data_IF_328409488827
#
_entry.id   IF_328409488827
#
_cell.length_a   1.000
_cell.length_b   1.000
_cell.length_c   1.000
_cell.angle_alpha   90.00
_cell.angle_beta   90.00
_cell.angle_gamma   90.00
#
_symmetry.space_group_name_H-M   'P 1'
#
loop_
_entity.id
_entity.type
_entity.pdbx_description
1 polymer ?
#
# COMPACT_ATOMS: atom_id res chain seq x y z
N UNK A 1 19.70 24.49 -5.82
CA UNK A 1 18.87 24.67 -7.08
C UNK A 1 17.95 23.54 -7.22
N UNK A 2 16.50 23.32 -6.75
CA UNK A 2 15.60 22.65 -6.92
C UNK A 2 16.20 21.50 -8.30
N UNK A 3 16.52 20.08 -8.09
CA UNK A 3 16.54 19.33 -8.98
C UNK A 3 15.83 19.39 -9.64
N UNK A 4 15.90 19.49 -11.40
CA UNK A 4 14.72 19.23 -12.29
C UNK A 4 14.18 17.89 -11.95
N UNK A 5 12.73 17.62 -11.99
CA UNK A 5 12.14 16.37 -12.04
C UNK A 5 12.88 15.39 -13.13
N UNK A 6 12.88 14.50 -12.45
CA UNK A 6 13.34 13.05 -13.56
C UNK A 6 12.44 13.27 -14.96
N UNK A 7 12.79 13.00 -16.06
CA UNK A 7 11.55 12.89 -16.94
C UNK A 7 10.39 11.57 -16.90
N UNK A 8 10.61 10.90 -16.00
CA UNK A 8 10.00 9.94 -15.23
C UNK A 8 9.86 9.73 -13.65
N UNK A 9 9.19 9.60 -13.26
CA UNK A 9 9.70 9.13 -11.38
C UNK A 9 9.35 7.76 -11.40
N UNK A 10 10.22 6.70 -10.94
CA UNK A 10 10.36 5.42 -10.54
C UNK A 10 8.70 5.06 -9.87
N UNK A 11 8.19 4.32 -10.38
CA UNK A 11 6.96 3.33 -10.17
C UNK A 11 7.19 1.72 -9.86
N UNK A 12 5.84 1.18 -9.73
CA UNK A 12 6.28 -0.28 -9.32
C UNK A 12 6.53 -0.87 -10.81
N UNK A 13 7.21 -1.65 -11.32
CA UNK A 13 7.73 -2.25 -12.19
C UNK A 13 6.89 -3.58 -12.65
N UNK A 14 5.85 -3.19 -13.58
CA UNK A 14 4.89 -4.61 -13.62
C UNK A 14 5.80 -5.73 -14.86
N UNK A 15 7.10 -5.50 -15.05
CA UNK A 15 7.79 -6.80 -16.03
C UNK A 15 8.66 -8.11 -14.79
N UNK A 16 8.43 -6.84 -13.36
CA UNK A 16 9.39 -7.24 -12.50
C UNK A 16 8.77 -8.16 -11.22
N UNK A 17 9.14 -9.40 -10.68
CA UNK A 17 8.41 -9.52 -9.75
C UNK A 17 8.16 -9.14 -8.11
N UNK A 18 6.98 -8.84 -7.61
CA UNK A 18 6.67 -8.40 -6.37
C UNK A 18 8.12 -8.51 -5.30
N UNK A 19 9.03 -9.06 -5.33
CA UNK A 19 9.61 -9.66 -4.10
C UNK A 19 11.31 -8.17 -5.10
N UNK A 20 11.33 -8.38 -5.98
CA UNK A 20 12.12 -7.42 -6.72
C UNK A 20 11.68 -6.29 -6.73
N UNK A 21 10.39 -5.57 -6.90
CA UNK A 21 9.89 -4.21 -6.37
C UNK A 21 9.99 -4.32 -5.06
N UNK A 22 9.84 -4.93 -4.00
CA UNK A 22 10.00 -4.76 -2.73
C UNK A 22 11.59 -4.05 -2.23
N UNK A 23 12.64 -4.55 -2.89
CA UNK A 23 13.57 -5.16 -2.59
C UNK A 23 14.45 -3.70 -3.19
N UNK A 24 13.73 -3.37 -4.77
CA UNK A 24 14.24 -2.27 -5.38
C UNK A 24 13.27 -0.99 -5.24
N UNK A 25 13.14 -0.61 -3.63
CA UNK A 25 12.38 0.59 -3.51
C UNK A 25 12.77 2.24 -3.97
N UNK A 26 12.07 2.58 -4.67
CA UNK A 26 12.69 4.12 -4.87
C UNK A 26 13.30 5.25 -3.79
N UNK A 27 14.51 5.54 -4.18
CA UNK A 27 15.05 6.99 -3.32
C UNK A 27 14.15 7.79 -2.82
N UNK A 28 13.40 8.37 -1.82
CA UNK A 28 12.87 9.82 -1.70
C UNK A 28 13.69 10.72 -2.31
N UNK A 29 12.95 11.80 -3.61
CA UNK A 29 13.47 12.63 -4.15
C UNK A 29 13.27 14.41 -3.50
N UNK A 30 14.13 15.56 -3.76
CA UNK A 30 14.10 16.62 -3.12
C UNK A 30 13.15 17.12 -4.61
N UNK A 31 11.97 17.46 -4.54
CA UNK A 31 11.37 18.04 -5.09
C UNK A 31 10.24 18.94 -4.51
N UNK A 32 9.60 20.49 -5.40
CA UNK A 32 9.21 21.04 -4.99
C UNK A 32 7.73 20.92 -5.18
N UNK A 33 7.30 20.62 -3.23
CA UNK A 33 5.45 20.12 -3.38
C UNK A 33 4.85 21.31 -2.82
N UNK A 34 3.91 21.23 -4.13
CA UNK A 34 2.56 22.38 -3.95
C UNK A 34 2.02 22.81 -2.55
N UNK A 35 1.58 23.56 -2.04
CA UNK A 35 0.81 23.57 -0.63
C UNK A 35 -0.36 23.63 -0.78
N UNK A 36 -1.34 22.60 -0.76
CA UNK A 36 -2.84 22.27 -0.88
C UNK A 36 -3.36 23.49 0.79
N UNK A 37 -4.19 25.17 0.18
CA UNK A 37 -4.38 25.51 0.94
C UNK A 37 -5.94 24.88 1.62
N UNK A 38 -6.10 24.95 2.80
CA UNK A 38 -7.41 24.66 3.84
C UNK A 38 -6.76 23.99 5.49
N UNK A 39 -7.80 23.59 5.95
CA UNK A 39 -7.52 22.70 7.08
C UNK A 39 -8.01 21.37 6.93
N UNK A 40 -7.32 20.29 6.77
CA UNK A 40 -7.69 19.00 6.83
C UNK A 40 -7.61 18.29 7.54
N UNK A 41 -8.00 16.83 7.81
CA UNK A 41 -7.89 16.35 8.88
C UNK A 41 -8.39 15.15 8.16
N UNK A 42 -7.77 13.92 8.47
CA UNK A 42 -8.02 12.08 8.47
C UNK A 42 -7.96 11.23 9.65
N UNK A 43 -8.79 10.56 10.17
CA UNK A 43 -8.88 10.21 10.85
C UNK A 43 -9.52 10.73 12.16
N UNK A 44 -9.30 11.94 11.92
CA UNK A 44 -9.72 13.09 13.17
C UNK A 44 -8.23 13.84 13.81
N UNK A 45 -7.36 12.59 12.83
CA UNK A 45 -5.76 13.72 13.01
C UNK A 45 -5.61 15.04 11.83
N UNK A 46 -4.68 16.18 12.23
CA UNK A 46 -4.36 17.01 11.09
C UNK A 46 -3.66 16.65 10.30
N UNK A 47 -3.63 16.90 8.95
CA UNK A 47 -2.98 16.88 7.65
C UNK A 47 -2.61 18.21 6.62
N UNK A 48 -1.29 18.08 6.35
CA UNK A 48 -0.92 18.92 5.76
C UNK A 48 -1.57 19.23 4.17
N UNK A 49 -2.53 18.38 3.55
CA UNK A 49 -3.44 18.13 2.37
C UNK A 49 -4.21 16.86 2.45
N UNK A 50 -5.20 16.68 1.70
CA UNK A 50 -6.57 15.86 1.47
C UNK A 50 -5.68 14.37 0.76
N UNK A 51 -4.38 14.58 0.22
CA UNK A 51 -3.70 13.53 -0.84
C UNK A 51 -3.12 12.64 0.14
N UNK A 52 -3.61 11.22 -0.54
CA UNK A 52 -3.12 10.10 0.43
C UNK A 52 -2.62 9.41 -0.47
N UNK A 53 -1.96 8.38 -0.42
CA UNK A 53 -1.70 6.81 -1.36
C UNK A 53 -2.12 5.87 -0.70
N UNK A 54 -2.82 5.27 -1.58
CA UNK A 54 -3.21 3.80 -1.38
C UNK A 54 -2.26 2.44 -0.83
N UNK A 55 -2.93 1.36 -0.15
CA UNK A 55 -1.89 0.38 0.34
C UNK A 55 -1.10 -0.66 -0.63
N UNK A 56 -1.96 -0.20 -1.76
CA UNK A 56 -1.40 -0.88 -3.48
C UNK A 56 0.05 -0.91 -3.82
N UNK A 57 0.69 0.75 -3.64
CA UNK A 57 1.78 0.96 -3.97
C UNK A 57 3.14 0.50 -3.16
N UNK A 58 2.47 1.12 -1.81
CA UNK A 58 3.59 1.06 -1.25
C UNK A 58 4.17 -0.09 -0.30
N UNK A 59 4.64 -0.88 -0.81
CA UNK A 59 5.20 -2.53 -0.59
C UNK A 59 5.94 -2.53 0.81
N UNK A 60 6.28 -2.16 1.16
CA UNK A 60 7.25 -1.42 2.73
C UNK A 60 7.61 0.59 2.77
N UNK A 61 8.19 0.57 4.06
CA UNK A 61 8.70 2.02 4.70
C UNK A 61 9.17 2.45 3.48
N UNK A 62 10.22 2.18 2.85
CA UNK A 62 10.57 2.60 1.65
C UNK A 62 10.08 3.16 0.47
N UNK A 63 8.93 2.57 -0.09
CA UNK A 63 7.82 3.37 -0.87
C UNK A 63 7.21 4.45 -0.19
N UNK A 64 6.96 4.20 1.24
CA UNK A 64 6.25 5.66 1.71
C UNK A 64 7.22 6.55 1.75
N UNK A 65 8.42 6.23 1.92
CA UNK A 65 8.73 7.82 2.07
C UNK A 65 9.31 8.18 1.11
N UNK A 66 8.88 7.31 -0.15
CA UNK A 66 9.69 8.30 -1.37
C UNK A 66 7.96 8.32 -1.62
N UNK A 67 7.28 8.15 -1.68
CA UNK A 67 5.75 8.58 -2.29
C UNK A 67 5.51 9.86 -0.92
N UNK A 68 6.05 9.40 0.53
CA UNK A 68 5.81 11.09 1.21
C UNK A 68 6.35 12.21 0.67
N UNK A 69 7.48 11.77 -0.04
CA UNK A 69 8.70 12.73 -0.62
C UNK A 69 8.09 13.74 -1.45
N UNK A 70 7.45 12.90 -2.35
CA UNK A 70 6.63 13.33 -3.63
C UNK A 70 5.35 14.05 -3.26
N UNK A 71 4.88 14.15 -2.06
CA UNK A 71 4.18 15.26 -1.30
C UNK A 71 2.49 14.61 -0.64
N UNK A 72 2.32 13.21 -0.89
CA UNK A 72 1.07 12.56 -0.27
C UNK A 72 1.24 12.79 1.14
N UNK A 73 0.11 13.04 1.94
CA UNK A 73 0.39 13.21 3.51
C UNK A 73 -0.26 11.84 4.02
N UNK A 74 -1.03 10.95 3.43
CA UNK A 74 -1.63 10.17 4.48
C UNK A 74 -1.61 8.70 3.23
N UNK A 75 -0.12 8.24 3.77
CA UNK A 75 0.21 7.16 3.30
C UNK A 75 -0.25 5.69 3.81
N UNK A 76 -0.74 4.87 3.14
CA UNK A 76 -1.43 3.70 3.69
C UNK A 76 -0.58 2.39 2.88
N UNK A 77 0.46 2.34 4.50
CA UNK A 77 1.53 0.99 4.67
C UNK A 77 0.79 -0.08 3.78
N UNK A 78 1.36 -0.94 3.15
CA UNK A 78 0.84 -2.66 2.54
C UNK A 78 0.03 -3.00 3.54
N UNK A 79 -1.04 -3.99 3.05
CA UNK A 79 -2.12 -4.66 3.87
C UNK A 79 -1.16 -5.49 4.11
N UNK A 80 -1.11 -6.01 5.76
CA UNK A 80 -0.08 -6.92 6.59
C UNK A 80 -1.13 -8.04 7.00
N UNK A 81 -0.36 -9.21 7.10
CA UNK A 81 -1.32 -10.63 8.04
C UNK A 81 -0.01 -10.75 8.80
N UNK A 82 -0.94 -12.09 9.88
CA UNK A 82 -0.47 -12.24 11.00
C UNK A 82 0.63 -13.64 10.67
N UNK A 83 0.86 -13.88 9.21
CA UNK A 83 1.86 -14.82 8.98
C UNK A 83 2.28 -14.35 7.75
N UNK A 84 3.56 -14.60 7.09
CA UNK A 84 3.83 -14.50 5.38
C UNK A 84 2.85 -15.10 4.66
N UNK A 85 2.86 -14.09 3.68
CA UNK A 85 1.92 -14.58 2.19
C UNK A 85 3.06 -14.16 1.07
N UNK A 86 3.04 -15.19 0.35
CA UNK A 86 3.82 -14.78 -0.88
C UNK A 86 3.15 -14.18 -2.07
N UNK A 87 3.45 -13.16 -2.83
CA UNK A 87 2.78 -12.77 -4.24
C UNK A 87 2.31 -14.09 -4.78
N UNK A 88 1.29 -13.92 -5.64
CA UNK A 88 1.14 -14.75 -7.37
C UNK A 88 2.33 -14.17 -8.17
N UNK A 89 2.62 -15.89 -8.89
CA UNK A 89 3.56 -15.31 -9.63
C UNK A 89 2.80 -14.00 -11.04
N UNK A 90 3.89 -13.64 -11.87
CA UNK A 90 3.74 -12.69 -13.11
C UNK A 90 3.11 -13.74 -14.37
N UNK A 91 2.02 -12.84 -15.06
CA UNK A 91 1.82 -11.49 -14.71
C UNK A 91 0.55 -11.47 -13.74
N UNK A 92 0.60 -10.56 -12.96
CA UNK A 92 -0.09 -10.20 -11.01
C UNK A 92 -0.44 -8.81 -11.44
N UNK A 93 -0.52 -8.10 -12.69
CA UNK A 93 -0.44 -6.87 -12.45
C UNK A 93 -0.68 -6.34 -14.20
N UNK A 94 -2.18 -5.74 -14.80
CA UNK A 94 -2.47 -6.00 -16.22
C UNK A 94 -2.85 -4.84 -16.59
N UNK A 95 -2.35 -4.39 -17.88
CA UNK A 95 -3.43 -3.11 -18.47
C UNK A 95 -4.38 -3.87 -18.82
N UNK A 96 -5.56 -2.87 -18.80
CA UNK A 96 -6.58 -3.72 -19.47
C UNK A 96 -7.84 -2.88 -20.18
N UNK A 97 -8.51 -2.98 -21.28
CA UNK A 97 -9.68 -2.36 -21.90
C UNK A 97 -10.84 -2.81 -21.36
N UNK A 98 -11.52 -1.65 -20.36
CA UNK A 98 -12.16 -2.28 -19.61
C UNK A 98 -13.60 -0.41 -19.74
N UNK A 99 -14.95 -0.58 -19.89
CA UNK A 99 -15.60 0.43 -19.50
C UNK A 99 -16.53 -0.11 -18.33
N UNK A 100 -17.76 -0.02 -17.81
CA UNK A 100 -18.34 -0.40 -16.53
C UNK A 100 -18.85 -1.78 -16.60
N UNK A 101 -18.30 -2.72 -15.62
CA UNK A 101 -18.13 -3.74 -15.40
C UNK A 101 -19.91 -4.16 -14.95
N UNK A 102 -20.37 -5.67 -15.25
CA UNK A 102 -21.09 -5.82 -14.36
C UNK A 102 -21.12 -6.71 -13.35
N UNK A 103 -20.22 -7.80 -13.35
CA UNK A 103 -19.60 -8.99 -12.92
C UNK A 103 -19.99 -9.61 -13.37
N UNK A 104 -20.59 -10.44 -14.50
CA UNK A 104 -20.52 -11.01 -15.53
C UNK A 104 -19.68 -11.11 -16.69
N UNK A 105 -18.55 -10.72 -16.29
CA UNK A 105 -17.07 -10.30 -17.43
C UNK A 105 -16.75 -11.42 -17.27
N UNK A 106 -16.29 -12.62 -18.39
CA UNK A 106 -15.30 -13.54 -17.75
C UNK A 106 -14.12 -13.45 -18.34
N UNK A 107 -13.47 -12.02 -19.13
CA UNK A 107 -12.34 -12.07 -20.12
C UNK A 107 -12.70 -10.30 -20.11
N UNK A 108 -11.53 -9.97 -20.07
CA UNK A 108 -11.27 -8.79 -20.93
C UNK A 108 -9.62 -8.72 -21.46
N UNK A 109 -9.78 -7.76 -22.70
CA UNK A 109 -8.64 -7.61 -23.72
C UNK A 109 -7.33 -6.58 -22.89
N UNK A 110 -5.86 -7.67 -22.88
CA UNK A 110 -4.96 -6.95 -22.44
C UNK A 110 -4.88 -6.05 -23.46
N UNK A 111 -4.08 -5.24 -22.31
CA UNK A 111 -3.14 -4.05 -23.17
C UNK A 111 -1.46 -4.08 -22.98
N UNK A 112 -0.64 -3.42 -23.83
CA UNK A 112 0.28 -3.14 -23.46
C UNK A 112 0.97 -2.23 -23.04
N UNK A 113 0.06 -1.14 -22.59
CA UNK A 113 0.78 -0.09 -22.10
C UNK A 113 -0.14 0.36 -21.35
N UNK A 114 -0.45 1.53 -19.98
CA UNK A 114 -1.89 1.85 -19.01
C UNK A 114 -1.83 3.32 -19.43
N UNK A 115 -3.42 3.03 -19.40
CA UNK A 115 -4.06 4.54 -19.85
C UNK A 115 -5.37 4.46 -19.34
N UNK A 116 -5.73 3.40 -18.28
CA UNK A 116 -6.81 3.52 -17.95
C UNK A 116 -7.00 2.27 -16.49
N UNK A 117 -7.33 1.48 -17.40
CA UNK A 117 -7.42 0.43 -15.59
C UNK A 117 -6.66 -0.68 -15.96
N UNK A 118 -6.87 -1.80 -14.61
CA UNK A 118 -5.61 -2.63 -14.63
C UNK A 118 -6.38 -3.85 -13.91
N UNK A 119 -6.27 -4.50 -14.03
CA UNK A 119 -6.62 -5.93 -13.69
C UNK A 119 -5.35 -6.68 -12.88
N UNK A 120 -5.64 -7.03 -11.46
CA UNK A 120 -4.52 -7.01 -10.22
C UNK A 120 -4.90 -8.12 -9.59
N UNK A 121 -3.81 -9.30 -9.28
CA UNK A 121 -3.80 -10.59 -8.86
C UNK A 121 -2.96 -10.90 -8.02
N UNK A 122 -2.29 -9.73 -6.90
CA UNK A 122 -1.40 -9.85 -6.11
C UNK A 122 -1.83 -10.63 -5.19
N UNK A 123 -2.30 -11.41 -4.49
CA UNK A 123 -3.19 -12.02 -3.42
C UNK A 123 -3.13 -11.23 -2.07
N UNK A 124 -2.84 -10.16 -2.55
CA UNK A 124 -2.60 -9.46 -0.50
C UNK A 124 -1.21 -10.07 0.10
N UNK A 125 -0.06 -10.04 -0.60
CA UNK A 125 1.26 -10.52 0.22
C UNK A 125 1.68 -9.96 1.16
N UNK A 126 2.38 -10.33 2.73
CA UNK A 126 2.77 -9.60 3.47
C UNK A 126 3.90 -10.34 4.02
N UNK A 127 4.74 -9.60 4.31
CA UNK A 127 6.14 -10.33 5.33
C UNK A 127 5.70 -10.88 6.40
N UNK A 128 7.06 -11.63 6.87
CA UNK A 128 6.27 -12.26 8.46
C UNK A 128 6.27 -11.02 9.34
N UNK A 129 5.41 -11.57 9.95
CA UNK A 129 5.52 -10.40 10.83
C UNK A 129 6.06 -9.39 11.68
N UNK A 130 7.08 -10.45 12.30
CA UNK A 130 8.40 -9.43 12.88
C UNK A 130 9.14 -8.60 11.75
N UNK A 131 9.35 -8.80 10.50
CA UNK A 131 9.65 -8.32 9.53
C UNK A 131 9.02 -7.12 9.22
N UNK A 132 7.85 -7.10 8.87
CA UNK A 132 7.01 -5.79 8.63
C UNK A 132 6.69 -5.04 10.13
N UNK A 133 6.74 -5.44 11.33
CA UNK A 133 6.23 -4.75 12.38
C UNK A 133 7.61 -4.02 12.69
N UNK A 134 9.05 -4.65 12.34
CA UNK A 134 10.26 -3.83 12.17
C UNK A 134 9.83 -2.43 11.47
N UNK A 135 9.55 -2.61 10.37
CA UNK A 135 9.88 -2.33 9.18
C UNK A 135 8.52 -0.91 8.81
N UNK A 136 7.42 -1.15 9.99
CA UNK A 136 6.55 -0.40 10.03
C UNK A 136 7.07 0.89 11.28
N UNK A 137 7.78 0.08 12.03
CA UNK A 137 9.14 1.13 13.11
C UNK A 137 9.74 1.66 13.05
N UNK A 138 10.11 1.58 11.69
CA UNK A 138 11.25 2.56 11.22
C UNK A 138 11.13 2.91 10.23
N UNK A 139 9.68 3.08 9.59
CA UNK A 139 8.63 4.20 8.66
C UNK A 139 8.59 5.03 9.49
N UNK A 140 7.84 4.89 10.93
CA UNK A 140 7.39 5.95 11.69
C UNK A 140 8.67 6.86 11.97
N UNK A 141 9.87 5.90 12.50
CA UNK A 141 10.51 7.11 12.98
C UNK A 141 11.48 8.12 11.97
N UNK A 142 11.48 7.65 10.27
CA UNK A 142 12.06 8.39 9.43
C UNK A 142 10.76 9.17 8.35
N UNK A 143 9.60 8.91 8.95
CA UNK A 143 8.74 9.80 7.75
C UNK A 143 7.88 11.25 9.02
N UNK A 144 8.16 12.09 8.04
CA UNK A 144 8.14 13.46 8.98
C UNK A 144 6.49 13.48 9.94
N UNK A 145 6.58 14.12 10.66
CA UNK A 145 6.06 14.08 12.22
C UNK A 145 4.57 14.57 11.52
N UNK A 146 4.69 15.26 10.56
CA UNK A 146 2.97 15.95 9.74
C UNK A 146 2.24 15.00 8.74
N UNK A 147 2.60 13.91 8.51
CA UNK A 147 2.90 12.60 8.00
C UNK A 147 1.79 11.78 8.61
N UNK A 148 0.45 11.26 7.75
CA UNK A 148 0.10 10.19 8.67
C UNK A 148 0.67 8.97 7.94
N UNK A 149 0.67 7.74 8.66
CA UNK A 149 0.96 6.14 8.54
C UNK A 149 -0.43 5.61 8.66
N UNK A 150 -1.00 5.27 7.58
CA UNK A 150 -1.79 4.20 8.00
C UNK A 150 -1.26 2.98 8.12
N UNK A 151 -1.80 1.94 8.70
CA UNK A 151 -1.21 0.66 8.08
C UNK A 151 -2.99 -0.33 7.67
N UNK A 152 -2.59 -0.78 6.32
CA UNK A 152 -3.59 -1.80 6.45
C UNK A 152 -3.47 -3.44 7.07
N UNK A 153 -4.12 -3.85 7.05
CA UNK A 153 -4.17 -5.15 7.42
C UNK A 153 -5.35 -6.11 7.42
N UNK A 154 -5.24 -7.37 7.30
CA UNK A 154 -6.37 -8.26 7.18
C UNK A 154 -6.22 -9.50 7.64
N UNK A 155 -7.12 -10.59 8.01
CA UNK A 155 -6.75 -11.64 8.94
C UNK A 155 -6.25 -13.02 7.91
N UNK A 156 -5.91 -13.65 8.83
CA UNK A 156 -5.10 -14.92 7.77
C UNK A 156 -6.04 -16.04 8.02
N UNK A 157 -6.52 -16.02 6.87
CA UNK A 157 -8.14 -17.17 6.36
C UNK A 157 -7.25 -18.25 7.14
N UNK A 158 -7.52 -19.68 8.14
CA UNK A 158 -7.22 -20.54 8.06
C UNK A 158 -8.34 -21.82 8.11
N UNK A 159 -8.30 -23.05 7.51
CA UNK A 159 -8.74 -24.06 7.51
C UNK A 159 -9.26 -24.29 8.95
N UNK A 160 -10.73 -24.28 9.20
CA UNK A 160 -11.38 -24.81 10.40
C UNK A 160 -11.65 -23.77 11.51
N UNK A 161 -11.14 -22.61 10.61
CA UNK A 161 -11.38 -21.32 11.89
C UNK A 161 -12.87 -20.73 11.82
N UNK A 162 -13.02 -20.55 13.36
CA UNK A 162 -14.64 -19.55 13.01
C UNK A 162 -14.31 -18.15 13.16
N UNK A 163 -15.50 -17.90 12.65
CA UNK A 163 -15.47 -16.44 12.88
C UNK A 163 -14.95 -15.54 13.74
N UNK A 164 -15.03 -15.70 14.71
CA UNK A 164 -14.57 -15.54 15.75
C UNK A 164 -13.01 -15.55 16.37
N UNK A 165 -12.47 -17.00 15.51
CA UNK A 165 -11.07 -16.94 15.43
C UNK A 165 -10.41 -15.77 14.43
N UNK A 166 -10.95 -15.35 13.06
CA UNK A 166 -10.61 -14.79 12.43
C UNK A 166 -11.05 -13.14 12.83
N UNK A 167 -11.68 -12.92 13.73
CA UNK A 167 -11.97 -11.68 14.33
C UNK A 167 -10.93 -11.37 14.90
N UNK A 168 -10.50 -12.02 15.79
CA UNK A 168 -9.45 -12.36 16.73
C UNK A 168 -8.08 -11.98 16.09
N UNK A 169 -7.90 -12.75 15.16
CA UNK A 169 -6.64 -12.54 14.21
C UNK A 169 -6.49 -10.94 13.04
N UNK A 170 -7.83 -10.07 12.72
CA UNK A 170 -7.94 -9.24 12.51
C UNK A 170 -7.37 -8.24 13.95
N UNK A 171 -8.01 -8.31 15.15
CA UNK A 171 -7.73 -7.57 15.92
C UNK A 171 -5.82 -7.80 16.20
N UNK A 172 -5.28 -8.83 15.95
CA UNK A 172 -4.28 -8.64 16.72
C UNK A 172 -3.17 -8.04 15.81
N UNK A 173 -3.52 -8.32 14.22
CA UNK A 173 -2.93 -7.64 13.25
C UNK A 173 -2.82 -5.66 13.56
N UNK A 174 -4.68 -5.37 14.09
CA UNK A 174 -4.44 -4.52 13.84
C UNK A 174 -4.04 -3.74 15.68
N UNK A 175 -3.73 -4.63 16.71
CA UNK A 175 -2.99 -4.18 17.94
C UNK A 175 -1.63 -4.20 17.34
N UNK A 176 -0.92 -4.80 16.30
CA UNK A 176 0.37 -5.17 16.34
C UNK A 176 1.07 -3.55 15.36
N UNK A 177 -0.10 -3.11 14.57
CA UNK A 177 0.23 -1.99 13.50
C UNK A 177 0.07 -0.89 14.23
N UNK A 178 -0.76 -0.93 15.55
CA UNK A 178 -0.66 0.39 16.25
C UNK A 178 0.52 0.65 17.43
N UNK A 179 1.46 -0.86 18.16
CA UNK A 179 2.22 -1.36 18.79
C UNK A 179 3.55 -1.05 17.72
N UNK A 180 3.31 -1.18 16.55
CA UNK A 180 4.67 -0.45 15.47
C UNK A 180 4.64 0.94 15.00
N UNK A 181 3.80 1.79 15.13
CA UNK A 181 3.78 3.18 15.36
C UNK A 181 2.84 3.73 14.42
N UNK A 182 1.94 2.73 13.94
CA UNK A 182 0.45 3.42 12.93
C UNK A 182 -0.22 4.73 13.58
N UNK A 183 -0.83 5.69 12.88
CA UNK A 183 -1.10 6.55 13.40
C UNK A 183 -2.51 5.98 12.79
N UNK A 184 -3.16 5.49 11.99
CA UNK A 184 -4.44 4.94 11.80
C UNK A 184 -3.94 3.61 11.52
N UNK A 185 -5.57 2.95 11.44
CA UNK A 185 -5.20 1.39 10.93
C UNK A 185 -6.53 1.30 10.01
N UNK A 186 -6.15 0.59 9.15
CA UNK A 186 -7.02 0.39 7.67
C UNK A 186 -7.49 -1.35 7.58
N UNK A 187 -8.81 -1.93 7.94
CA UNK A 187 -9.29 -3.24 8.31
C UNK A 187 -9.36 -3.78 6.69
N UNK A 188 -8.59 -3.70 5.99
CA UNK A 188 -9.06 -4.59 4.53
C UNK A 188 -10.08 -5.74 4.91
N UNK A 189 -11.69 -5.95 4.44
CA UNK A 189 -12.34 -6.59 3.82
C UNK A 189 -13.19 -6.57 2.70
N UNK A 190 -12.19 -6.09 1.66
CA UNK A 190 -12.43 -5.67 0.04
C UNK A 190 -12.13 -6.75 -0.67
N UNK A 191 -10.78 -7.13 -0.65
CA UNK A 191 -9.80 -7.86 -1.55
C UNK A 191 -10.23 -8.93 -2.33
N UNK A 192 -10.77 -9.13 -3.61
CA UNK A 192 -11.24 -10.19 -4.14
C UNK A 192 -10.45 -11.35 -4.16
N UNK A 193 -8.95 -11.18 -3.77
CA UNK A 193 -8.37 -12.24 -4.27
C UNK A 193 -7.41 -12.99 -2.91
N UNK A 194 -8.22 -13.03 -2.14
CA UNK A 194 -7.96 -13.36 -0.41
C UNK A 194 -7.83 -15.13 -0.66
#
# INVERSE_FOLDING_TARGET
MPLSLPEQLPRYDIHQSYQWNYDNAPEPVDVEVPQIPGEWTFCGLTVPSPLGMPAGPLLNGKWVLYYASLGFDVLTYKTTRSSQRACYPLPNLQPVTTGQLTGTEETLPVKSQMDGSWAVSFGMPSAEPDKWRADVEWTRKHLPKEKLLSVSVVGTVQPDWSLEQLAADYAQCAKWAVESGADCVETNFSCPNV
#
